data_IF_035997399753
#
_entry.id   IF_035997399753
#
_cell.length_a   1.000
_cell.length_b   1.000
_cell.length_c   1.000
_cell.angle_alpha   90.00
_cell.angle_beta   90.00
_cell.angle_gamma   90.00
#
_symmetry.space_group_name_H-M   'P 1'
#
loop_
_entity.id
_entity.type
_entity.pdbx_description
1 polymer ?
#
# COMPACT_ATOMS: atom_id res chain seq x y z
N UNK A 1 -32.14 -23.49 27.04
CA UNK A 1 -30.51 -22.77 26.28
C UNK A 1 -29.45 -23.80 26.16
N UNK A 2 -28.63 -23.24 25.22
CA UNK A 2 -27.49 -24.25 24.97
C UNK A 2 -26.63 -22.70 24.69
N UNK A 3 -25.26 -23.20 25.52
CA UNK A 3 -24.31 -22.23 25.39
C UNK A 3 -23.89 -22.40 24.03
N UNK A 4 -23.77 -20.82 23.16
CA UNK A 4 -22.50 -21.14 22.28
C UNK A 4 -21.45 -20.16 22.86
N UNK A 5 -20.62 -21.78 23.15
CA UNK A 5 -19.11 -20.93 23.73
C UNK A 5 -18.63 -19.74 21.91
N UNK A 6 -17.90 -18.86 22.61
CA UNK A 6 -17.23 -18.15 21.44
C UNK A 6 -16.14 -19.07 20.82
N UNK A 7 -16.34 -18.51 19.53
CA UNK A 7 -15.33 -19.41 18.42
C UNK A 7 -13.90 -18.90 19.35
N UNK A 8 -13.45 -20.59 19.44
CA UNK A 8 -11.42 -20.43 20.09
C UNK A 8 -10.72 -20.00 18.98
N UNK A 9 -10.21 -19.05 18.90
CA UNK A 9 -9.28 -18.36 18.23
C UNK A 9 -8.64 -19.61 17.42
N UNK A 10 -8.75 -19.52 15.77
CA UNK A 10 -7.90 -20.45 15.57
C UNK A 10 -6.54 -20.92 15.44
N UNK A 11 -6.16 -20.43 16.11
CA UNK A 11 -4.10 -20.43 16.04
C UNK A 11 -3.90 -21.14 17.67
N UNK A 12 -2.67 -21.94 17.57
CA UNK A 12 -2.21 -22.15 18.73
C UNK A 12 -2.32 -20.79 19.70
N UNK A 13 -1.11 -21.12 21.32
CA UNK A 13 -0.10 -20.19 21.27
C UNK A 13 1.11 -20.11 20.74
N UNK A 14 1.14 -20.59 20.42
CA UNK A 14 2.89 -20.53 19.73
C UNK A 14 2.31 -19.68 18.67
N UNK A 15 1.51 -19.90 17.77
CA UNK A 15 1.19 -19.25 16.77
C UNK A 15 0.91 -17.64 16.65
N UNK A 16 -0.05 -17.39 17.72
CA UNK A 16 -0.30 -16.21 18.46
C UNK A 16 1.22 -15.64 19.03
N UNK A 17 1.96 -16.22 19.77
CA UNK A 17 3.21 -15.69 19.94
C UNK A 17 4.16 -15.51 18.93
N UNK A 18 4.36 -16.44 18.08
CA UNK A 18 4.92 -15.72 16.19
C UNK A 18 4.48 -14.96 16.07
N UNK A 19 3.25 -14.42 15.61
CA UNK A 19 2.21 -13.29 14.90
C UNK A 19 2.80 -11.89 15.89
N UNK A 20 2.61 -12.53 17.12
CA UNK A 20 2.82 -11.07 17.96
C UNK A 20 4.77 -10.08 17.97
N UNK A 21 5.40 -11.61 18.18
CA UNK A 21 6.67 -11.25 17.54
C UNK A 21 7.26 -10.74 16.45
N UNK A 22 6.53 -11.21 15.18
CA UNK A 22 7.09 -10.82 13.93
C UNK A 22 5.99 -9.44 14.29
N UNK A 23 5.14 -9.22 14.37
CA UNK A 23 4.39 -7.69 14.46
C UNK A 23 5.24 -6.86 15.05
N UNK A 24 5.57 -7.31 16.15
CA UNK A 24 6.66 -5.82 16.59
C UNK A 24 8.18 -5.95 16.35
N UNK A 25 8.65 -6.42 15.32
CA UNK A 25 10.17 -6.95 14.88
C UNK A 25 10.15 -5.40 13.67
N UNK A 26 11.33 -4.93 14.34
CA UNK A 26 11.56 -3.46 13.70
C UNK A 26 12.96 -3.88 12.58
N UNK A 27 13.18 -4.90 12.43
CA UNK A 27 14.42 -5.10 11.02
C UNK A 27 14.26 -6.40 11.04
N UNK A 28 15.03 -6.84 9.48
CA UNK A 28 14.91 -8.04 9.37
C UNK A 28 16.23 -9.21 9.92
N UNK A 29 17.18 -8.37 10.99
CA UNK A 29 18.41 -8.83 11.73
C UNK A 29 16.75 -9.54 13.39
N UNK A 30 16.16 -8.71 13.40
CA UNK A 30 15.18 -9.16 14.21
C UNK A 30 14.10 -10.43 13.99
N UNK A 31 14.06 -10.20 12.65
CA UNK A 31 13.07 -11.70 11.88
C UNK A 31 14.01 -12.87 12.15
N UNK A 32 15.42 -12.68 11.88
CA UNK A 32 16.34 -13.73 11.52
C UNK A 32 16.47 -14.48 12.70
N UNK A 33 16.16 -13.77 14.15
CA UNK A 33 16.12 -14.37 15.45
C UNK A 33 15.44 -14.70 15.51
N UNK A 34 13.77 -14.45 14.84
CA UNK A 34 12.65 -15.13 15.88
C UNK A 34 12.06 -16.36 14.91
N UNK A 35 12.61 -16.50 13.37
CA UNK A 35 12.81 -17.13 11.98
C UNK A 35 13.61 -18.50 12.48
N UNK A 36 14.49 -18.01 13.58
CA UNK A 36 15.80 -18.87 13.58
C UNK A 36 17.13 -19.38 12.83
N UNK A 37 17.31 -18.42 11.84
CA UNK A 37 18.51 -18.12 11.00
C UNK A 37 19.38 -17.01 11.07
N UNK A 38 20.42 -17.49 10.64
CA UNK A 38 21.44 -16.44 10.14
C UNK A 38 21.46 -15.65 9.31
N UNK A 39 20.60 -15.79 8.09
CA UNK A 39 20.64 -15.21 6.31
C UNK A 39 19.11 -14.24 6.54
N UNK A 40 19.00 -13.43 7.01
CA UNK A 40 17.69 -12.39 6.98
C UNK A 40 16.97 -12.17 5.87
N UNK A 41 17.92 -12.66 4.34
CA UNK A 41 16.73 -12.95 3.29
C UNK A 41 15.74 -13.99 3.39
N UNK A 42 16.46 -14.72 3.84
CA UNK A 42 15.95 -16.36 4.22
C UNK A 42 14.84 -16.37 5.49
N UNK A 43 15.04 -15.51 6.03
CA UNK A 43 14.10 -14.84 7.18
C UNK A 43 12.76 -14.33 6.66
N UNK A 44 13.22 -13.47 5.82
CA UNK A 44 11.81 -12.59 5.19
C UNK A 44 11.11 -13.61 4.38
N UNK A 45 11.75 -14.47 3.39
CA UNK A 45 10.93 -15.58 2.29
C UNK A 45 10.34 -16.12 3.54
N UNK A 46 10.98 -16.90 3.87
CA UNK A 46 10.39 -18.35 5.53
C UNK A 46 9.38 -17.72 6.05
N UNK A 47 9.35 -15.96 6.54
CA UNK A 47 8.40 -15.26 7.20
C UNK A 47 7.22 -15.25 6.09
N UNK A 48 6.99 -14.72 5.00
CA UNK A 48 6.10 -14.29 4.59
C UNK A 48 5.06 -15.35 4.65
N UNK A 49 5.37 -16.84 4.34
CA UNK A 49 4.55 -17.99 3.81
C UNK A 49 3.77 -18.24 5.26
N UNK A 50 4.88 -17.70 6.60
CA UNK A 50 3.96 -18.44 7.58
C UNK A 50 3.43 -17.08 8.19
N UNK A 51 3.12 -16.26 7.81
CA UNK A 51 2.54 -14.97 8.23
C UNK A 51 1.38 -15.00 7.37
N UNK A 52 1.78 -14.91 6.18
CA UNK A 52 -0.13 -15.43 4.93
C UNK A 52 -0.76 -16.17 5.74
N UNK A 53 -0.18 -17.68 6.22
CA UNK A 53 -1.70 -18.80 6.32
C UNK A 53 -1.48 -18.10 7.71
N UNK A 54 -1.15 -17.62 8.75
CA UNK A 54 -1.64 -17.11 10.06
C UNK A 54 -2.17 -16.24 9.95
N UNK A 55 -2.12 -15.03 9.20
CA UNK A 55 -2.91 -13.80 8.99
C UNK A 55 -4.24 -14.39 8.49
N UNK A 56 -4.01 -15.24 7.59
CA UNK A 56 -5.79 -15.76 6.92
C UNK A 56 -6.70 -16.41 7.90
N UNK A 57 -5.98 -17.11 8.64
CA UNK A 57 -6.90 -17.49 9.54
C UNK A 57 -7.49 -16.75 11.09
N UNK A 58 -6.88 -15.21 10.65
CA UNK A 58 -7.17 -14.42 12.08
C UNK A 58 -8.36 -13.15 11.65
N UNK A 59 -7.80 -12.85 10.16
CA UNK A 59 -8.64 -11.83 9.30
C UNK A 59 -9.86 -12.34 9.63
N UNK A 60 -10.86 -11.20 10.04
CA UNK A 60 -12.04 -11.21 9.98
C UNK A 60 -12.64 -10.54 8.52
N UNK A 61 -13.72 -10.68 7.55
CA UNK A 61 -14.32 -10.32 6.71
C UNK A 61 -15.11 -9.16 7.36
N UNK A 62 -14.81 -7.82 6.80
CA UNK A 62 -15.16 -6.27 6.86
C UNK A 62 -16.79 -6.77 6.12
N UNK A 63 -18.07 -5.91 6.49
CA UNK A 63 -19.40 -6.28 6.40
C UNK A 63 -19.49 -5.35 5.68
N UNK A 64 -20.45 -6.02 4.75
CA UNK A 64 -21.28 -4.95 3.16
C UNK A 64 -21.72 -4.03 4.04
N UNK A 65 -21.24 -2.49 3.52
CA UNK A 65 -22.00 -1.13 3.65
C UNK A 65 -21.34 -0.05 3.12
N UNK A 66 -20.23 0.18 3.61
CA UNK A 66 -19.29 1.10 2.76
C UNK A 66 -18.32 0.89 1.72
N UNK A 67 -17.33 2.00 1.51
CA UNK A 67 -16.76 0.92 0.61
C UNK A 67 -15.45 0.69 1.38
N UNK A 68 -14.85 -0.26 1.45
CA UNK A 68 -14.26 -0.87 2.19
C UNK A 68 -13.11 -0.52 2.64
N UNK A 69 -12.63 -0.20 3.81
CA UNK A 69 -11.34 0.34 4.30
C UNK A 69 -10.99 0.39 5.68
N UNK A 70 -9.98 0.12 6.19
CA UNK A 70 -9.06 0.19 7.24
C UNK A 70 -9.47 1.37 7.97
N UNK A 71 -9.97 1.18 9.10
CA UNK A 71 -10.72 2.35 10.28
C UNK A 71 -9.12 2.15 11.49
N UNK A 72 -8.71 3.58 11.25
CA UNK A 72 -7.77 4.27 12.39
C UNK A 72 -8.57 5.07 13.32
N UNK A 73 -8.57 4.90 14.24
CA UNK A 73 -9.03 6.27 15.64
C UNK A 73 -7.73 6.74 16.17
N UNK A 74 -7.66 8.03 16.05
CA UNK A 74 -6.34 8.51 16.54
C UNK A 74 -6.79 9.67 17.63
N UNK A 75 -7.90 9.14 18.88
CA UNK A 75 -8.51 10.00 20.11
C UNK A 75 -8.80 11.60 19.38
N UNK A 76 -9.69 11.69 18.30
CA UNK A 76 -9.88 12.77 18.27
C UNK A 76 -10.19 13.49 16.88
N UNK A 77 -9.99 12.09 15.91
CA UNK A 77 -10.52 12.09 14.55
C UNK A 77 -10.26 10.93 13.83
N UNK A 78 -11.01 10.58 13.33
CA UNK A 78 -10.54 8.72 12.71
C UNK A 78 -10.39 8.76 11.21
N UNK A 79 -8.88 7.99 10.47
CA UNK A 79 -9.40 8.33 9.84
C UNK A 79 -8.97 6.97 8.86
N UNK A 80 -10.15 6.50 7.99
CA UNK A 80 -10.59 5.68 6.82
C UNK A 80 -9.48 5.44 5.33
N UNK A 81 -8.85 4.33 5.63
CA UNK A 81 -7.79 3.69 4.47
C UNK A 81 -8.33 3.02 3.28
N UNK A 82 -9.11 3.50 2.06
CA UNK A 82 -9.53 2.91 1.25
C UNK A 82 -8.60 2.26 -0.20
N UNK A 83 -8.29 1.13 0.02
CA UNK A 83 -7.42 0.54 -0.85
C UNK A 83 -8.20 -0.37 -2.53
N UNK A 84 -7.38 0.95 -3.45
CA UNK A 84 -8.27 0.71 -4.61
C UNK A 84 -7.47 -0.12 -5.96
N UNK A 85 -8.15 -0.76 -6.73
CA UNK A 85 -7.07 -1.03 -7.70
C UNK A 85 -5.90 -0.16 -8.79
N UNK A 86 -6.65 1.17 -9.10
CA UNK A 86 -5.90 2.46 -9.41
C UNK A 86 -5.88 1.96 -11.52
N UNK A 87 -6.89 0.73 -11.80
CA UNK A 87 -6.76 0.13 -13.36
C UNK A 87 -7.94 1.14 -14.11
N UNK A 88 -8.34 2.70 -13.63
CA UNK A 88 -8.82 3.37 -14.65
C UNK A 88 -10.13 3.03 -15.00
N UNK A 89 -10.81 2.19 -14.64
CA UNK A 89 -11.83 1.51 -15.16
C UNK A 89 -13.51 2.24 -14.84
N UNK A 90 -14.35 2.37 -15.91
CA UNK A 90 -15.48 3.31 -15.29
C UNK A 90 -16.62 2.31 -14.53
N UNK A 91 -16.30 1.42 -14.19
CA UNK A 91 -17.28 0.66 -12.90
C UNK A 91 -16.26 1.02 -11.87
N UNK A 92 -15.13 0.90 -11.44
CA UNK A 92 -14.34 1.45 -10.48
C UNK A 92 -14.48 3.10 -10.06
N UNK A 93 -14.39 3.87 -11.12
CA UNK A 93 -14.51 5.27 -11.37
C UNK A 93 -16.21 5.73 -10.96
N UNK A 94 -16.98 4.67 -11.05
CA UNK A 94 -18.46 4.85 -10.93
C UNK A 94 -18.41 5.15 -8.82
N UNK A 95 -17.99 3.37 -8.40
CA UNK A 95 -18.30 2.99 -7.30
C UNK A 95 -17.09 4.34 -6.29
N UNK A 96 -16.31 5.25 -7.12
CA UNK A 96 -15.50 5.50 -5.79
C UNK A 96 -15.99 7.33 -6.15
N UNK A 97 -16.83 7.85 -7.28
CA UNK A 97 -16.95 9.06 -7.08
C UNK A 97 -18.50 9.24 -6.40
N UNK A 98 -19.24 7.63 -6.78
CA UNK A 98 -20.24 7.84 -5.58
C UNK A 98 -20.25 7.62 -4.67
N UNK A 99 -19.46 7.05 -3.72
CA UNK A 99 -18.72 7.05 -2.32
C UNK A 99 -17.98 8.48 -2.27
N UNK A 100 -17.47 9.05 -2.73
CA UNK A 100 -16.53 10.54 -2.34
C UNK A 100 -17.87 11.42 -2.55
N UNK A 101 -18.21 11.43 -2.93
CA UNK A 101 -19.94 12.76 -2.99
C UNK A 101 -20.70 12.64 -1.98
N UNK A 102 -20.65 11.12 -1.79
CA UNK A 102 -21.39 11.12 -0.70
C UNK A 102 -20.27 11.04 0.87
N UNK A 103 -19.24 10.73 0.90
CA UNK A 103 -18.68 11.82 2.25
C UNK A 103 -18.30 12.89 2.13
N UNK A 104 -18.37 13.90 0.75
CA UNK A 104 -18.43 15.48 0.89
C UNK A 104 -19.12 15.67 0.77
N UNK A 105 -20.57 15.48 0.18
CA UNK A 105 -21.85 15.08 0.96
C UNK A 105 -22.16 15.85 2.57
N UNK A 106 -21.54 14.49 3.41
CA UNK A 106 -21.10 14.52 4.61
C UNK A 106 -20.54 15.29 5.45
N UNK A 107 -19.52 16.52 4.67
CA UNK A 107 -18.52 17.48 5.01
C UNK A 107 -17.83 16.53 5.64
N UNK A 108 -16.96 15.59 5.29
CA UNK A 108 -15.74 14.49 5.78
C UNK A 108 -14.63 14.80 4.37
N UNK A 109 -13.60 14.78 5.11
CA UNK A 109 -12.29 15.01 4.04
C UNK A 109 -12.01 13.93 3.60
N UNK A 110 -11.68 14.32 2.29
CA UNK A 110 -10.92 13.31 1.59
C UNK A 110 -9.93 13.56 0.76
N UNK A 111 -8.94 12.69 0.68
CA UNK A 111 -7.37 12.86 -0.17
C UNK A 111 -7.13 11.59 -0.71
N UNK A 112 -6.38 11.90 -1.77
CA UNK A 112 -5.87 10.73 -2.47
C UNK A 112 -4.62 11.04 -3.09
N UNK A 113 -3.74 9.33 -3.39
CA UNK A 113 -2.60 10.19 -4.11
C UNK A 113 -2.41 10.49 -5.76
N UNK A 114 -1.29 11.16 -5.61
CA UNK A 114 -0.78 11.49 -7.26
C UNK A 114 -1.67 11.29 -8.32
N UNK A 115 -1.53 9.45 -8.47
CA UNK A 115 -2.21 8.78 -9.43
C UNK A 115 -3.68 8.94 -9.61
N UNK A 116 -4.20 8.93 -8.10
CA UNK A 116 -5.23 8.29 -8.19
C UNK A 116 -6.54 9.71 -8.97
N UNK A 117 -6.30 11.08 -8.09
CA UNK A 117 -7.05 12.67 -8.77
C UNK A 117 -6.59 11.88 -9.93
N UNK A 118 -6.11 12.23 -10.97
CA UNK A 118 -6.78 12.92 -12.29
C UNK A 118 -7.26 11.72 -13.13
N UNK A 119 -7.31 10.60 -12.50
CA UNK A 119 -8.06 9.45 -12.90
C UNK A 119 -9.90 9.29 -12.89
N UNK A 120 -9.93 9.80 -11.23
CA UNK A 120 -11.53 10.25 -10.88
C UNK A 120 -12.18 11.22 -10.58
N UNK A 121 -11.05 12.17 -10.08
CA UNK A 121 -11.33 12.70 -9.15
C UNK A 121 -11.14 14.45 -9.81
N UNK A 122 -10.78 14.74 -10.78
CA UNK A 122 -9.87 16.12 -11.55
C UNK A 122 -11.22 17.25 -11.34
N UNK A 123 -12.42 16.94 -11.79
CA UNK A 123 -13.65 18.12 -11.30
C UNK A 123 -14.02 17.83 -10.09
N UNK A 124 -13.76 17.14 -9.45
CA UNK A 124 -14.00 17.06 -7.69
C UNK A 124 -13.08 18.13 -6.57
N UNK A 125 -12.75 19.31 -6.74
CA UNK A 125 -12.66 20.91 -6.03
C UNK A 125 -12.07 20.32 -4.46
N UNK A 126 -13.14 19.79 -4.11
CA UNK A 126 -12.98 19.22 -2.52
C UNK A 126 -11.92 18.12 -2.19
N UNK A 127 -12.04 16.83 -3.10
CA UNK A 127 -11.05 16.22 -2.31
C UNK A 127 -9.15 16.83 -2.89
N UNK A 128 -8.98 16.44 -1.93
CA UNK A 128 -7.02 16.47 -1.96
C UNK A 128 -6.59 15.98 -2.61
N UNK A 129 -5.25 16.18 -2.84
CA UNK A 129 -4.14 15.66 -3.66
C UNK A 129 -2.83 15.46 -2.39
N UNK A 130 -2.53 14.13 -1.88
CA UNK A 130 -1.32 13.95 -1.21
C UNK A 130 0.16 14.14 -2.23
N UNK A 131 1.43 14.68 -1.97
CA UNK A 131 2.21 14.85 -2.50
C UNK A 131 3.26 13.65 -3.02
N UNK A 132 2.41 12.01 -2.46
CA UNK A 132 3.40 11.15 -2.61
C UNK A 132 3.99 10.56 -3.96
N UNK A 133 4.10 10.92 -4.52
CA UNK A 133 4.87 11.24 -5.97
C UNK A 133 5.96 11.54 -6.02
N UNK A 134 6.05 12.90 -5.62
CA UNK A 134 6.90 14.53 -5.79
C UNK A 134 7.70 14.04 -4.41
N UNK A 135 7.09 13.79 -3.52
CA UNK A 135 8.29 13.24 -2.52
C UNK A 135 9.06 11.76 -2.85
N UNK A 136 8.60 11.03 -3.32
CA UNK A 136 9.32 10.02 -4.09
C UNK A 136 10.74 10.63 -4.79
N UNK A 137 9.92 11.08 -5.89
CA UNK A 137 10.79 11.68 -6.94
C UNK A 137 12.22 12.39 -5.85
N UNK A 138 11.56 12.88 -5.46
CA UNK A 138 12.79 14.42 -4.67
C UNK A 138 13.13 13.08 -3.95
N UNK A 139 13.02 12.26 -3.33
CA UNK A 139 14.50 11.56 -2.45
C UNK A 139 14.90 10.84 -3.22
N UNK A 140 14.78 10.74 -4.54
CA UNK A 140 15.48 9.66 -5.40
C UNK A 140 16.81 10.74 -6.11
N UNK A 141 16.36 11.62 -6.19
CA UNK A 141 17.61 12.77 -6.76
C UNK A 141 18.27 13.36 -5.41
N UNK A 142 18.07 13.80 -4.33
CA UNK A 142 18.70 13.74 -2.83
C UNK A 142 19.28 12.58 -2.67
N UNK A 143 19.60 11.63 -3.14
CA UNK A 143 20.32 10.08 -2.57
C UNK A 143 20.90 9.93 -3.57
N UNK A 144 21.10 10.97 -4.32
CA UNK A 144 22.48 10.19 -6.09
C UNK A 144 21.61 9.00 -6.09
N UNK A 145 20.13 8.42 -6.62
CA UNK A 145 19.92 7.28 -6.86
C UNK A 145 20.03 7.70 -8.36
N UNK A 146 20.70 6.72 -9.22
CA UNK A 146 20.34 6.69 -10.70
C UNK A 146 18.89 6.48 -11.15
N UNK A 147 17.98 7.56 -10.78
CA UNK A 147 16.48 7.31 -11.16
C UNK A 147 16.56 6.62 -13.15
N UNK A 148 15.35 6.14 -13.09
CA UNK A 148 14.91 4.57 -14.58
C UNK A 148 14.00 5.90 -14.80
N UNK A 149 13.21 7.25 -14.47
CA UNK A 149 12.65 7.96 -14.93
C UNK A 149 13.09 9.65 -15.15
N UNK A 150 14.57 9.04 -15.91
CA UNK A 150 15.19 10.41 -15.82
C UNK A 150 14.38 11.57 -16.95
N UNK A 151 14.40 12.87 -16.36
CA UNK A 151 13.55 14.22 -17.60
C UNK A 151 12.15 13.71 -17.61
N UNK A 152 11.53 12.64 -16.60
CA UNK A 152 10.17 13.30 -16.54
C UNK A 152 9.70 14.31 -15.12
N UNK A 153 10.60 14.34 -14.34
CA UNK A 153 10.68 15.02 -13.27
C UNK A 153 10.58 16.71 -13.70
N UNK A 154 11.61 16.93 -15.09
CA UNK A 154 11.68 18.58 -15.69
C UNK A 154 10.67 18.95 -16.33
N UNK A 155 9.79 17.76 -16.67
CA UNK A 155 8.58 18.25 -17.20
C UNK A 155 7.22 18.38 -16.77
N UNK A 156 7.19 17.40 -15.53
CA UNK A 156 6.14 17.43 -14.24
C UNK A 156 5.99 18.76 -13.21
N UNK A 157 7.52 19.55 -13.37
CA UNK A 157 7.35 20.63 -12.53
C UNK A 157 7.42 22.04 -13.66
N UNK A 158 7.19 21.68 -14.73
CA UNK A 158 7.31 22.96 -16.01
C UNK A 158 6.05 23.12 -16.76
N UNK A 159 5.19 22.04 -16.43
CA UNK A 159 3.96 22.02 -17.56
C UNK A 159 2.44 22.01 -16.56
N UNK A 160 1.96 23.23 -16.31
CA UNK A 160 0.71 23.29 -14.72
C UNK A 160 -0.27 21.42 -15.11
N UNK A 161 -0.18 20.98 -16.31
CA UNK A 161 -1.70 20.19 -16.86
C UNK A 161 -1.25 19.17 -17.56
N UNK A 162 0.15 18.67 -17.18
CA UNK A 162 0.90 17.54 -18.00
C UNK A 162 0.71 15.98 -16.84
N UNK A 163 0.85 16.17 -15.18
CA UNK A 163 1.35 15.27 -14.40
C UNK A 163 0.56 13.79 -14.58
N UNK A 164 -0.63 13.93 -15.00
CA UNK A 164 -1.52 12.42 -15.54
C UNK A 164 -1.40 11.89 -16.59
N UNK A 165 0.01 12.32 -17.30
CA UNK A 165 0.73 11.51 -18.58
C UNK A 165 2.07 10.94 -17.83
N UNK A 166 2.95 11.62 -17.08
CA UNK A 166 4.09 11.24 -16.98
C UNK A 166 3.71 10.12 -15.65
N UNK A 167 3.02 10.49 -15.25
CA UNK A 167 2.74 9.57 -13.68
C UNK A 167 2.59 7.92 -14.38
N UNK A 168 1.56 7.61 -15.61
CA UNK A 168 1.35 6.48 -16.30
C UNK A 168 2.83 6.00 -16.66
N UNK A 169 3.82 7.05 -17.47
CA UNK A 169 5.27 6.41 -18.03
C UNK A 169 5.73 6.11 -16.65
N UNK A 170 6.10 7.01 -15.93
CA UNK A 170 6.41 6.24 -14.49
C UNK A 170 5.87 5.35 -13.66
N UNK A 171 4.96 4.82 -13.20
CA UNK A 171 4.13 3.17 -13.50
C UNK A 171 4.59 2.24 -14.15
N UNK A 172 4.55 2.48 -15.57
CA UNK A 172 5.22 1.68 -16.28
C UNK A 172 6.62 0.99 -16.60
N UNK A 173 7.68 2.04 -16.26
CA UNK A 173 8.51 2.01 -15.64
C UNK A 173 9.14 0.99 -14.64
N UNK A 174 8.21 1.51 -13.47
CA UNK A 174 8.68 0.77 -12.20
C UNK A 174 8.10 -0.32 -12.31
N UNK A 175 7.11 -0.87 -13.11
CA UNK A 175 6.60 -2.37 -13.43
C UNK A 175 7.69 -3.12 -14.03
N UNK A 176 7.90 -2.35 -14.81
CA UNK A 176 9.30 -3.08 -15.74
C UNK A 176 10.51 -3.01 -14.90
N UNK A 177 11.02 -2.84 -13.53
CA UNK A 177 11.92 -2.89 -13.17
C UNK A 177 11.64 -3.98 -12.27
N UNK A 178 10.22 -3.67 -11.75
CA UNK A 178 9.67 -5.10 -10.67
C UNK A 178 9.85 -6.03 -11.36
N UNK A 179 9.93 -6.60 -13.00
CA UNK A 179 9.62 -7.95 -13.66
C UNK A 179 11.23 -8.17 -13.64
N UNK A 180 12.11 -7.01 -14.41
CA UNK A 180 13.52 -7.00 -14.36
C UNK A 180 14.45 -7.55 -13.28
N UNK A 181 13.40 -7.53 -11.94
CA UNK A 181 14.46 -8.12 -11.16
C UNK A 181 13.63 -9.24 -10.76
N UNK A 182 12.73 -9.82 -10.91
CA UNK A 182 12.14 -11.13 -10.62
C UNK A 182 13.07 -11.47 -11.92
N UNK A 183 13.21 -11.47 -12.73
CA UNK A 183 14.29 -12.17 -13.76
C UNK A 183 15.36 -12.52 -13.32
N UNK A 184 16.24 -11.56 -12.90
CA UNK A 184 17.54 -11.17 -12.64
C UNK A 184 17.25 -12.13 -11.21
N UNK A 185 16.54 -11.96 -10.19
CA UNK A 185 16.13 -12.62 -8.66
C UNK A 185 15.74 -13.96 -8.99
N UNK A 186 15.21 -14.82 -9.89
CA UNK A 186 14.19 -16.04 -9.77
C UNK A 186 15.13 -16.82 -10.14
N UNK A 187 16.64 -17.14 -10.34
CA UNK A 187 17.79 -17.85 -10.68
C UNK A 187 18.55 -18.32 -9.32
N UNK A 188 18.28 -17.46 -8.33
CA UNK A 188 18.80 -17.04 -7.21
C UNK A 188 18.23 -17.54 -6.15
N UNK A 189 16.40 -16.76 -6.20
CA UNK A 189 15.72 -16.87 -4.90
C UNK A 189 14.34 -17.48 -5.12
N UNK A 190 14.33 -17.54 -6.23
CA UNK A 190 13.20 -18.51 -6.44
C UNK A 190 11.72 -17.99 -6.49
N UNK A 191 11.09 -18.92 -6.50
CA UNK A 191 9.47 -18.61 -6.93
C UNK A 191 8.82 -17.67 -5.70
N UNK A 192 8.97 -17.49 -4.12
CA UNK A 192 8.44 -16.50 -3.03
C UNK A 192 9.51 -15.60 -3.46
N UNK A 193 10.98 -15.29 -3.99
CA UNK A 193 11.22 -14.07 -4.43
C UNK A 193 10.11 -13.33 -5.27
N UNK A 194 10.14 -14.08 -6.32
CA UNK A 194 9.07 -13.70 -7.36
C UNK A 194 8.00 -13.34 -7.60
N UNK A 195 7.37 -14.17 -6.33
CA UNK A 195 5.87 -13.69 -5.75
C UNK A 195 5.54 -12.35 -4.92
N UNK A 196 6.71 -12.19 -4.31
CA UNK A 196 7.20 -10.26 -3.34
C UNK A 196 7.46 -9.39 -4.28
N UNK A 197 8.26 -9.55 -5.48
CA UNK A 197 7.87 -8.54 -6.31
C UNK A 197 7.03 -8.51 -7.15
N UNK A 198 6.32 -9.50 -7.63
CA UNK A 198 5.06 -9.58 -8.15
C UNK A 198 4.32 -8.75 -6.74
N UNK A 199 3.66 -8.90 -6.06
CA UNK A 199 2.91 -8.29 -4.89
C UNK A 199 2.79 -6.26 -5.37
N UNK A 200 4.57 -5.71 -5.59
CA UNK A 200 4.82 -4.89 -5.97
C UNK A 200 4.51 -4.54 -7.25
N UNK A 201 5.21 -5.00 -8.37
CA UNK A 201 4.65 -4.94 -9.86
C UNK A 201 2.81 -4.40 -9.96
N UNK A 202 2.35 -5.01 -9.07
CA UNK A 202 0.60 -4.93 -9.27
C UNK A 202 0.31 -3.44 -8.70
N UNK A 203 1.24 -2.49 -7.71
CA UNK A 203 0.85 -1.36 -7.36
C UNK A 203 1.32 -0.34 -8.62
N UNK A 204 1.42 -0.88 -9.28
CA UNK A 204 1.36 0.04 -10.68
C UNK A 204 0.95 -0.33 -11.78
N UNK A 205 -0.20 -1.05 -11.67
CA UNK A 205 -0.98 -0.67 -12.88
C UNK A 205 -2.07 0.49 -12.92
N UNK A 206 -2.07 0.92 -14.41
CA UNK A 206 -2.85 2.23 -14.81
C UNK A 206 -3.71 1.75 -15.33
N UNK A 207 -3.40 0.43 -16.55
CA UNK A 207 -4.07 0.36 -17.40
C UNK A 207 -4.64 -1.52 -18.07
N UNK A 208 -5.36 -1.69 -18.56
CA UNK A 208 -5.78 -3.20 -18.25
C UNK A 208 -5.21 -4.12 -19.56
N UNK A 209 -3.96 -3.18 -20.20
CA UNK A 209 -2.93 -3.59 -21.02
C UNK A 209 -1.78 -4.44 -20.11
N UNK A 210 -1.29 -3.21 -18.97
CA UNK A 210 -0.24 -4.25 -18.06
C UNK A 210 -0.69 -4.98 -17.15
N UNK A 211 -2.21 -5.04 -16.34
CA UNK A 211 -2.83 -6.75 -16.11
C UNK A 211 -2.51 -7.56 -16.94
N UNK A 212 -2.26 -7.78 -18.56
CA UNK A 212 -2.55 -8.85 -19.22
C UNK A 212 -0.40 -9.05 -19.13
N UNK A 213 0.28 -8.79 -18.84
CA UNK A 213 1.62 -9.41 -18.20
C UNK A 213 2.14 -10.25 -17.24
N UNK A 214 1.49 -9.92 -15.39
CA UNK A 214 1.25 -10.44 -14.78
C UNK A 214 0.10 -11.82 -14.16
N UNK A 215 -0.38 -12.88 -15.33
CA UNK A 215 -1.13 -13.11 -14.84
C UNK A 215 -0.70 -14.62 -14.25
N UNK A 216 0.39 -15.15 -14.10
CA UNK A 216 0.93 -15.96 -12.78
C UNK A 216 0.85 -15.47 -11.33
N UNK A 217 0.20 -14.07 -11.07
CA UNK A 217 0.69 -13.17 -9.75
C UNK A 217 -0.57 -13.34 -9.45
N UNK A 218 -0.89 -14.06 -8.11
CA UNK A 218 -2.21 -13.71 -7.06
C UNK A 218 -2.67 -12.02 -6.96
N UNK A 219 -2.20 -11.38 -7.07
CA UNK A 219 -1.85 -9.97 -6.94
C UNK A 219 -3.23 -9.16 -7.87
N UNK A 220 -2.25 -9.19 -9.20
CA UNK A 220 -2.50 -9.14 -10.51
C UNK A 220 -4.06 -9.62 -10.75
N UNK A 221 -4.53 -11.49 -10.19
CA UNK A 221 -5.56 -11.87 -10.54
C UNK A 221 -6.78 -10.73 -9.53
N UNK A 222 -6.06 -10.52 -8.79
CA UNK A 222 -7.12 -10.25 -7.57
C UNK A 222 -7.64 -9.07 -8.14
N UNK A 223 -6.53 -8.24 -8.85
CA UNK A 223 -6.61 -6.43 -9.04
C UNK A 223 -7.36 -6.58 -10.37
N UNK A 224 -7.23 -7.41 -11.18
CA UNK A 224 -8.25 -7.47 -12.86
C UNK A 224 -9.53 -8.01 -12.25
N UNK A 225 -10.01 -8.75 -11.49
CA UNK A 225 -11.02 -8.85 -10.60
C UNK A 225 -11.84 -8.44 -10.09
N UNK A 226 -11.30 -7.19 -9.17
CA UNK A 226 -11.84 -5.88 -8.15
C UNK A 226 -12.01 -4.77 -9.66
N UNK A 227 -11.22 -5.00 -10.23
CA UNK A 227 -11.09 -3.84 -11.57
C UNK A 227 -12.38 -3.65 -12.10
N UNK A 228 -12.76 -5.26 -12.91
CA UNK A 228 -13.90 -5.41 -13.69
C UNK A 228 -15.30 -5.64 -12.92
N UNK A 229 -14.87 -5.86 -11.64
CA UNK A 229 -16.01 -6.17 -10.17
C UNK A 229 -15.71 -5.24 -8.61
N UNK A 230 -15.77 -3.91 -8.84
CA UNK A 230 -15.57 -3.21 -7.37
C UNK A 230 -16.10 -3.99 -6.17
N UNK A 231 -17.24 -4.63 -6.05
CA UNK A 231 -17.19 -5.81 -4.92
C UNK A 231 -16.23 -6.71 -4.34
N UNK A 232 -15.43 -6.62 -5.21
CA UNK A 232 -13.74 -7.90 -5.04
C UNK A 232 -12.66 -6.91 -3.88
N UNK A 233 -13.44 -5.09 -4.32
CA UNK A 233 -12.16 -4.56 -3.75
C UNK A 233 -11.29 -4.78 -1.69
N UNK A 234 -12.66 -5.73 -1.48
CA UNK A 234 -12.24 -5.93 0.16
C UNK A 234 -11.62 -6.99 -0.16
N UNK A 235 -11.58 -8.28 -0.50
CA UNK A 235 -11.07 -9.47 -0.87
C UNK A 235 -9.32 -8.88 -1.72
N UNK A 236 -9.37 -8.04 -2.21
CA UNK A 236 -7.77 -7.24 -2.59
C UNK A 236 -7.42 -7.13 -1.41
N UNK A 237 -8.17 -5.78 -0.97
CA UNK A 237 -7.40 -4.93 0.30
C UNK A 237 -7.10 -6.39 1.39
N UNK A 238 -7.60 -7.65 1.68
CA UNK A 238 -7.67 -8.59 2.58
C UNK A 238 -6.79 -9.15 2.15
N UNK A 239 -6.25 -9.23 0.88
CA UNK A 239 -4.59 -9.94 0.59
C UNK A 239 -3.93 -9.37 0.95
N UNK A 240 -3.36 -8.03 0.36
CA UNK A 240 -2.61 -7.31 1.04
C UNK A 240 -2.36 -6.98 2.58
N UNK A 241 -3.49 -7.13 3.36
CA UNK A 241 -3.33 -7.42 5.23
C UNK A 241 -2.68 -8.22 5.42
N UNK A 242 -3.22 -9.66 5.09
CA UNK A 242 -2.43 -10.66 4.96
C UNK A 242 -0.82 -11.34 4.22
N UNK A 243 -0.98 -10.69 2.77
CA UNK A 243 0.38 -11.17 2.39
C UNK A 243 1.64 -10.38 2.42
N UNK A 244 1.50 -9.05 3.11
CA UNK A 244 2.58 -8.22 3.47
C UNK A 244 3.03 -8.54 4.87
N UNK A 245 4.15 -7.97 5.43
CA UNK A 245 4.63 -8.31 6.44
C UNK A 245 4.69 -7.03 6.95
N UNK A 246 4.90 -7.10 8.72
CA UNK A 246 4.93 -5.28 9.22
C UNK A 246 5.91 -4.27 8.32
N UNK A 247 5.58 -2.99 8.46
CA UNK A 247 6.04 -2.38 6.96
C UNK A 247 7.84 -2.12 7.61
N UNK A 248 8.33 -2.56 8.85
CA UNK A 248 9.88 -1.82 8.69
C UNK A 248 10.84 -2.91 7.81
N UNK A 249 10.00 -3.94 7.95
CA UNK A 249 10.55 -5.45 7.47
C UNK A 249 10.53 -5.66 5.57
N UNK A 250 9.42 -5.23 5.44
CA UNK A 250 9.04 -4.83 3.93
C UNK A 250 10.12 -3.62 3.37
N UNK A 251 9.93 -2.50 4.29
CA UNK A 251 11.13 -1.55 3.86
C UNK A 251 12.32 -1.79 3.96
N UNK A 252 12.77 -2.52 4.82
CA UNK A 252 14.05 -2.91 5.09
C UNK A 252 14.71 -3.99 4.13
N UNK A 253 13.67 -4.36 3.75
CA UNK A 253 13.79 -5.94 2.41
C UNK A 253 14.44 -5.53 1.21
N UNK A 254 13.32 -4.21 1.25
CA UNK A 254 13.05 -3.50 -0.88
C UNK A 254 13.87 -2.66 -0.93
N UNK A 255 14.28 -1.89 0.39
CA UNK A 255 15.29 -0.87 0.09
C UNK A 255 16.95 -1.42 -0.01
N UNK A 256 17.02 -2.92 0.58
CA UNK A 256 18.49 -3.41 -0.06
C UNK A 256 18.75 -4.09 -1.33
N UNK A 257 17.62 -4.36 -2.02
CA UNK A 257 17.51 -4.88 -3.64
C UNK A 257 17.13 -3.81 -4.62
N UNK A 258 16.25 -2.82 -4.02
CA UNK A 258 16.03 -1.63 -4.99
C UNK A 258 15.43 -0.57 -4.66
N UNK A 259 16.61 0.86 -3.73
CA UNK A 259 16.05 1.67 -3.31
C UNK A 259 15.39 2.76 -3.84
N UNK A 260 14.94 3.12 -4.62
CA UNK A 260 14.51 2.79 -5.94
C UNK A 260 13.04 2.61 -6.12
N UNK A 261 12.06 1.57 -5.90
CA UNK A 261 11.41 0.63 -5.95
C UNK A 261 10.82 0.98 -4.67
N UNK A 262 11.38 0.58 -3.40
CA UNK A 262 11.50 1.34 -2.22
C UNK A 262 10.19 2.47 -1.68
N UNK A 263 11.24 3.66 -2.40
CA UNK A 263 10.73 4.50 -2.11
C UNK A 263 9.28 4.62 -2.80
N UNK A 264 9.52 4.45 -4.37
CA UNK A 264 7.72 4.73 -5.00
C UNK A 264 6.74 3.48 -4.26
N UNK A 265 7.11 2.53 -3.34
CA UNK A 265 5.96 1.82 -3.16
C UNK A 265 6.13 1.97 -1.53
N UNK A 266 6.96 1.20 -0.28
CA UNK A 266 6.73 1.51 0.87
C UNK A 266 7.40 2.49 1.32
N UNK A 267 7.98 3.10 0.83
CA UNK A 267 8.13 4.79 1.42
C UNK A 267 7.22 5.50 1.57
N UNK A 268 6.06 5.37 0.18
CA UNK A 268 4.76 6.33 0.04
C UNK A 268 4.17 5.99 1.55
N UNK A 269 3.96 4.99 1.92
CA UNK A 269 3.06 4.99 2.95
C UNK A 269 3.41 5.86 4.12
N UNK A 270 4.67 6.28 4.32
CA UNK A 270 5.23 6.89 5.60
C UNK A 270 4.70 8.55 5.00
N UNK A 271 4.70 8.81 3.90
CA UNK A 271 4.72 9.93 3.37
C UNK A 271 3.20 9.84 3.13
N UNK A 272 2.40 9.67 2.92
CA UNK A 272 1.02 9.51 3.20
C UNK A 272 0.42 9.56 4.35
N UNK A 273 0.35 8.91 5.39
CA UNK A 273 0.35 9.50 6.68
C UNK A 273 0.66 10.24 7.59
N UNK A 274 2.01 10.63 7.35
CA UNK A 274 2.55 11.83 7.64
C UNK A 274 1.77 13.23 6.74
N UNK A 275 1.37 13.48 5.49
CA UNK A 275 1.10 14.08 5.20
C UNK A 275 -0.65 14.58 5.72
N UNK A 276 -1.37 13.70 6.06
CA UNK A 276 -2.72 13.29 6.14
C UNK A 276 -2.72 13.73 7.96
N UNK A 277 -1.78 13.70 8.62
CA UNK A 277 -1.39 13.67 10.31
C UNK A 277 -1.08 15.47 10.00
N UNK A 278 -0.66 15.56 9.36
CA UNK A 278 0.06 17.39 9.27
C UNK A 278 -1.07 18.43 8.27
N UNK A 279 -1.44 17.68 7.51
CA UNK A 279 -2.88 18.82 6.77
C UNK A 279 -4.18 18.50 6.87
N UNK A 280 -4.36 17.15 7.24
CA UNK A 280 -5.88 16.78 7.57
C UNK A 280 -6.31 17.55 8.59
N UNK A 281 -7.43 18.17 8.02
CA UNK A 281 -8.22 19.19 8.66
C UNK A 281 -8.91 18.69 10.50
N UNK A 282 -9.20 19.53 11.17
CA UNK A 282 -10.21 19.44 12.01
C UNK A 282 -11.80 18.64 12.02
N UNK A 283 -11.83 17.51 11.57
CA UNK A 283 -12.77 17.09 11.39
C UNK A 283 -12.93 15.54 11.78
N UNK A 284 -14.15 15.42 12.37
CA UNK A 284 -14.61 13.89 12.96
C UNK A 284 -13.81 12.74 12.13
N UNK A 285 -14.02 12.84 10.78
CA UNK A 285 -13.70 11.83 9.73
C UNK A 285 -12.92 11.95 8.46
N UNK A 286 -11.90 11.49 7.98
CA UNK A 286 -11.20 11.77 7.32
C UNK A 286 -11.11 9.92 6.09
N UNK A 287 -11.05 10.40 4.56
CA UNK A 287 -10.81 9.24 3.67
C UNK A 287 -9.80 9.66 3.01
N UNK A 288 -9.27 8.27 3.31
CA UNK A 288 -8.03 8.84 2.40
C UNK A 288 -7.89 6.95 1.14
N UNK A 289 -7.97 7.91 -0.01
CA UNK A 289 -8.00 6.50 -1.03
C UNK A 289 -6.49 6.50 -1.53
N UNK A 290 -6.38 5.23 -1.93
CA UNK A 290 -4.60 4.94 -1.90
C UNK A 290 -4.86 3.36 -2.69
N UNK A 291 -3.70 3.06 -3.30
CA UNK A 291 -3.61 1.75 -4.24
C UNK A 291 -3.92 0.97 -2.94
N UNK A 292 -4.33 -0.37 -3.18
CA UNK A 292 -4.48 -1.52 -2.40
C UNK A 292 -3.44 -2.18 -1.35
N UNK A 293 -2.14 -2.08 -2.36
CA UNK A 293 -1.24 -2.61 -1.95
C UNK A 293 -0.72 -1.49 -0.73
N UNK A 294 -0.76 -0.25 -0.49
CA UNK A 294 -0.65 0.51 -0.03
C UNK A 294 -1.05 0.60 1.14
N UNK A 295 -2.48 0.27 0.97
CA UNK A 295 -3.58 0.28 2.50
C UNK A 295 -2.51 -0.23 3.57
N UNK A 296 -2.26 -1.17 3.68
CA UNK A 296 -1.85 -1.55 4.60
C UNK A 296 -0.40 -1.15 5.63
N UNK A 297 -0.01 -0.43 4.49
CA UNK A 297 1.64 0.33 5.31
C UNK A 297 0.89 1.28 5.93
N UNK A 298 -0.33 2.49 5.07
CA UNK A 298 -0.99 3.70 5.91
C UNK A 298 -1.21 3.62 7.20
N UNK A 299 -2.18 2.29 7.14
CA UNK A 299 -2.70 2.25 8.30
C UNK A 299 -1.72 1.80 9.65
N UNK A 300 -0.36 0.75 9.05
CA UNK A 300 0.40 0.77 10.57
C UNK A 300 1.00 2.40 10.65
N UNK A 301 1.45 2.77 10.07
CA UNK A 301 2.15 4.25 9.83
C UNK A 301 1.12 5.63 11.19
N UNK A 302 -0.39 5.32 10.74
CA UNK A 302 -1.45 5.86 11.61
C UNK A 302 -1.64 5.42 12.71
N UNK A 303 -1.06 4.25 12.79
CA UNK A 303 -1.70 3.55 14.24
C UNK A 303 -0.22 3.41 15.50
N UNK A 304 0.96 3.17 14.73
CA UNK A 304 2.40 4.04 15.38
C UNK A 304 2.32 5.48 15.74
N UNK A 305 1.71 6.37 15.02
CA UNK A 305 1.78 7.10 15.31
C UNK A 305 0.76 8.06 16.64
N UNK A 306 -0.50 7.13 16.92
CA UNK A 306 -1.41 7.31 17.84
C UNK A 306 -0.64 6.27 19.23
N UNK A 307 0.06 5.43 19.10
CA UNK A 307 0.80 4.34 19.79
C UNK A 307 1.80 5.70 20.10
N UNK A 308 2.28 6.42 19.74
CA UNK A 308 3.71 7.41 20.10
C UNK A 308 5.21 6.41 19.69
N UNK A 309 4.83 5.28 18.55
CA UNK A 309 5.72 4.67 18.28
C UNK A 309 6.93 5.15 17.00
N UNK A 310 5.89 6.11 16.84
CA UNK A 310 6.54 6.53 15.05
C UNK A 310 6.15 8.81 14.96
N UNK A 311 6.45 9.34 14.88
CA UNK A 311 6.21 10.49 14.75
C UNK A 311 6.66 11.01 13.14
N UNK A 312 5.74 11.86 12.45
CA UNK A 312 6.13 12.71 11.62
C UNK A 312 6.48 13.66 11.55
N UNK A 313 6.54 14.55 12.43
CA UNK A 313 7.18 15.84 13.19
C UNK A 313 9.10 15.77 12.75
N UNK A 314 9.81 16.92 12.06
CA UNK A 314 8.99 18.10 11.24
C UNK A 314 8.57 17.67 10.13
N UNK A 315 7.31 17.94 9.52
CA UNK A 315 6.69 17.52 8.33
C UNK A 315 7.94 18.01 7.53
N UNK A 316 8.34 17.95 6.33
CA UNK A 316 9.10 17.98 5.21
C UNK A 316 8.11 18.26 3.93
N UNK A 317 8.52 19.56 3.37
CA UNK A 317 7.70 20.12 2.73
C UNK A 317 8.17 20.09 1.65
N UNK A 318 7.83 19.16 0.49
CA UNK A 318 9.04 19.29 -0.76
C UNK A 318 8.61 20.32 -2.03
N UNK A 319 9.68 20.55 -3.04
CA UNK A 319 9.11 21.76 -3.86
C UNK A 319 8.31 21.01 -4.95
#
# INVERSE_FOLDING_TARGET
MGEKSPPQSALSDDERAWLVAVESADSLAELANIVGTVSQHQAYIAAKQRWQTLRERTEVAETEAELPGTRVDLGGRTVVVHGVTHADTTAEQRLLRDHVQAFLDAGEAVYCEQGIRPMYFTDMEAVCEIDDYRWAMYHCTERDIDSHVPGAIERSFLEDERLGADIRAVASTFRERAFTLIDAGKHMYGDAFTAAIGDLASAFLTSHEELATGEDFTSFQLSKQAARNPAMLADLQRYYRTVFLPQPLEREWLRRHDPELELFTHARNERIAAYILSNGPDTDLIHVITGAAHQPGVAYYLRAYRENEWSYEPFEIVP
#
